data_IF_983257849545
#
_entry.id   IF_983257849545
#
_cell.length_a   1.000
_cell.length_b   1.000
_cell.length_c   1.000
_cell.angle_alpha   90.00
_cell.angle_beta   90.00
_cell.angle_gamma   90.00
#
_symmetry.space_group_name_H-M   'P 1'
#
loop_
_entity.id
_entity.type
_entity.pdbx_description
1 polymer ?
#
# COMPACT_ATOMS: atom_id res chain seq x y z
N UNK A 1 8.21 -54.59 -20.32
CA UNK A 1 7.23 -53.75 -19.01
C UNK A 1 8.27 -53.52 -18.45
N UNK A 2 9.63 -53.01 -18.17
CA UNK A 2 10.28 -52.27 -17.10
C UNK A 2 10.79 -50.45 -17.77
N UNK A 3 10.45 -50.54 -18.95
CA UNK A 3 10.53 -49.08 -19.75
C UNK A 3 9.79 -48.16 -19.38
N UNK A 4 8.37 -48.34 -18.86
CA UNK A 4 7.51 -47.72 -18.44
C UNK A 4 7.03 -47.04 -16.87
N UNK A 5 8.25 -47.56 -16.34
CA UNK A 5 8.12 -46.73 -14.68
C UNK A 5 9.44 -45.92 -14.43
N UNK A 6 10.08 -45.71 -15.15
CA UNK A 6 10.98 -44.28 -15.64
C UNK A 6 10.81 -43.11 -16.24
N UNK A 7 9.68 -43.68 -16.87
CA UNK A 7 9.40 -42.05 -16.96
C UNK A 7 8.16 -41.23 -16.44
N UNK A 8 7.32 -41.95 -16.08
CA UNK A 8 6.27 -41.61 -14.73
C UNK A 8 6.94 -40.83 -13.13
N UNK A 9 8.00 -40.16 -13.02
CA UNK A 9 8.44 -40.17 -11.64
C UNK A 9 9.51 -38.70 -12.05
N UNK A 10 9.41 -38.34 -13.12
CA UNK A 10 10.25 -36.49 -13.36
C UNK A 10 8.83 -35.69 -13.72
N UNK A 11 7.93 -35.63 -13.17
CA UNK A 11 7.47 -34.38 -13.55
C UNK A 11 7.67 -33.47 -11.98
N UNK A 12 9.08 -33.11 -11.76
CA UNK A 12 9.63 -31.87 -10.78
C UNK A 12 9.01 -30.55 -11.17
N UNK A 13 8.30 -30.69 -10.13
CA UNK A 13 7.50 -29.16 -10.43
C UNK A 13 8.61 -28.49 -10.14
N UNK A 14 9.45 -27.84 -10.64
CA UNK A 14 10.25 -26.76 -10.86
C UNK A 14 9.30 -25.31 -10.50
N UNK A 15 9.15 -25.73 -8.66
CA UNK A 15 8.78 -24.33 -8.30
C UNK A 15 9.55 -23.30 -7.85
N UNK A 16 9.85 -22.72 -9.02
CA UNK A 16 10.56 -21.45 -8.83
C UNK A 16 10.22 -20.43 -7.56
N UNK A 17 11.24 -20.42 -6.66
CA UNK A 17 11.13 -19.55 -5.62
C UNK A 17 11.38 -18.05 -6.11
N UNK A 18 10.72 -17.08 -5.60
CA UNK A 18 10.50 -16.18 -6.28
C UNK A 18 11.30 -15.25 -4.94
N UNK A 19 11.62 -14.11 -5.73
CA UNK A 19 12.36 -12.63 -4.59
C UNK A 19 11.14 -11.52 -4.41
N UNK A 20 10.74 -11.60 -3.51
CA UNK A 20 9.96 -10.50 -3.15
C UNK A 20 10.78 -9.27 -1.93
N UNK A 21 10.35 -8.00 -2.16
CA UNK A 21 10.82 -7.08 -0.97
C UNK A 21 10.11 -7.57 -0.04
N UNK A 22 10.69 -7.80 1.16
CA UNK A 22 10.03 -8.00 2.80
C UNK A 22 10.55 -6.57 3.93
N UNK A 23 9.68 -6.06 4.23
CA UNK A 23 9.41 -5.25 4.70
C UNK A 23 8.39 -5.16 5.74
N UNK A 24 8.69 -5.35 7.25
CA UNK A 24 7.09 -4.69 8.33
C UNK A 24 7.07 -3.66 8.66
N UNK A 25 6.24 -2.54 8.69
CA UNK A 25 5.10 -1.76 8.80
C UNK A 25 6.42 -0.32 8.03
N UNK A 26 6.40 -0.29 6.59
CA UNK A 26 6.58 0.85 5.95
C UNK A 26 5.84 1.80 5.69
N UNK A 27 6.11 3.20 5.62
CA UNK A 27 5.04 4.24 5.21
C UNK A 27 4.65 4.24 4.59
N UNK A 28 5.42 3.77 3.12
CA UNK A 28 5.55 3.92 1.52
C UNK A 28 6.26 2.47 0.84
N UNK A 29 5.54 1.25 -0.02
CA UNK A 29 6.01 0.62 -0.55
C UNK A 29 7.63 0.85 -1.18
N UNK A 30 7.28 1.90 -1.77
CA UNK A 30 8.78 2.25 -2.67
C UNK A 30 10.28 2.08 -1.57
N UNK A 31 9.62 2.62 -0.29
CA UNK A 31 10.59 2.89 0.80
C UNK A 31 11.58 1.57 1.65
N UNK A 32 10.71 0.54 0.93
CA UNK A 32 11.53 -0.98 1.05
C UNK A 32 12.58 -1.36 0.31
N UNK A 33 13.93 -1.85 1.30
CA UNK A 33 14.64 -1.99 -0.21
C UNK A 33 15.36 -3.62 0.57
N UNK A 34 14.60 -3.89 1.23
CA UNK A 34 15.06 -5.48 1.69
C UNK A 34 14.36 -6.71 0.99
N UNK A 35 14.94 -7.52 0.62
CA UNK A 35 14.55 -8.36 -0.75
C UNK A 35 14.73 -9.90 0.77
N UNK A 36 13.65 -10.69 0.00
CA UNK A 36 13.66 -12.10 0.81
C UNK A 36 13.02 -13.43 -0.21
N UNK A 37 13.69 -14.40 -0.18
CA UNK A 37 13.67 -15.66 -1.04
C UNK A 37 12.36 -16.02 -1.04
N UNK A 38 11.23 -16.14 -1.22
CA UNK A 38 9.90 -16.59 -0.59
C UNK A 38 10.28 -17.94 -1.02
N UNK A 39 9.13 -19.10 -0.37
CA UNK A 39 9.13 -20.63 -0.68
C UNK A 39 8.58 -20.85 -1.89
N UNK A 40 8.25 -22.30 -2.39
CA UNK A 40 8.29 -22.77 -3.79
C UNK A 40 6.34 -22.16 -3.78
N UNK A 41 5.71 -22.29 -2.86
CA UNK A 41 4.10 -21.88 -3.01
C UNK A 41 4.19 -20.51 -2.70
N UNK A 42 4.63 -19.50 -2.05
CA UNK A 42 4.78 -18.21 -1.97
C UNK A 42 4.86 -17.49 -2.95
N UNK A 43 4.23 -16.35 -3.00
CA UNK A 43 4.44 -15.23 -3.93
C UNK A 43 4.08 -13.51 -3.42
N UNK A 44 4.67 -12.79 -4.09
CA UNK A 44 4.76 -11.66 -3.34
C UNK A 44 3.41 -10.88 -3.16
N UNK A 45 3.34 -10.40 -1.51
CA UNK A 45 2.18 -9.37 -0.85
C UNK A 45 2.62 -8.14 -0.55
N UNK A 46 1.58 -7.43 -0.87
CA UNK A 46 1.78 -6.04 -0.21
C UNK A 46 0.09 -5.54 0.43
N UNK A 47 0.63 -5.25 1.90
CA UNK A 47 -0.70 -5.19 2.71
C UNK A 47 -0.41 -3.78 2.98
N UNK A 48 -1.68 -2.72 3.08
CA UNK A 48 -1.88 -1.74 3.46
C UNK A 48 -2.68 -1.87 4.80
N UNK A 49 -2.41 -1.61 6.07
CA UNK A 49 -3.02 -0.84 7.24
C UNK A 49 -3.32 0.10 7.88
N UNK A 50 -4.17 0.48 8.44
CA UNK A 50 -4.54 1.61 9.40
C UNK A 50 -3.85 1.71 10.59
N UNK A 51 -2.65 2.58 11.11
CA UNK A 51 -2.49 2.78 12.20
C UNK A 51 -3.49 3.14 13.23
N UNK A 52 -3.13 3.41 14.64
CA UNK A 52 -4.06 4.07 15.62
C UNK A 52 -4.49 5.64 15.52
N UNK A 53 -3.54 6.14 14.81
CA UNK A 53 -3.50 7.63 14.42
C UNK A 53 -4.44 8.17 13.16
N UNK A 54 -4.58 7.13 12.50
CA UNK A 54 -5.22 7.54 11.47
C UNK A 54 -4.42 7.25 9.65
N UNK A 55 -2.73 7.89 10.00
CA UNK A 55 -2.16 7.18 9.03
C UNK A 55 -2.18 5.69 8.62
N UNK A 56 -1.37 5.19 7.54
CA UNK A 56 -1.26 4.16 7.07
C UNK A 56 -0.09 3.35 7.17
N UNK A 57 0.31 2.45 6.99
CA UNK A 57 1.57 1.54 7.06
C UNK A 57 1.02 0.15 6.10
N UNK A 58 2.49 0.09 5.21
CA UNK A 58 2.68 -1.11 4.47
C UNK A 58 3.23 -2.19 5.25
N UNK A 59 3.19 -3.22 4.68
CA UNK A 59 3.71 -4.96 4.67
C UNK A 59 3.97 -5.48 3.79
N UNK A 60 5.51 -5.76 3.36
CA UNK A 60 5.53 -6.15 2.44
C UNK A 60 6.00 -7.89 2.45
N UNK A 61 6.61 -8.57 1.73
CA UNK A 61 6.38 -10.21 2.18
C UNK A 61 6.05 -10.75 1.27
N UNK A 62 6.93 -12.63 1.24
CA UNK A 62 6.34 -13.62 0.88
C UNK A 62 4.70 -13.52 1.44
N UNK A 63 4.30 -14.41 0.60
CA UNK A 63 2.67 -15.34 1.16
C UNK A 63 2.05 -15.96 -0.06
N UNK A 64 1.19 -16.90 1.43
CA UNK A 64 0.87 -18.32 0.50
C UNK A 64 -0.37 -18.15 -0.58
N UNK A 65 0.04 -18.27 -1.67
CA UNK A 65 -0.25 -18.21 -3.08
C UNK A 65 -1.84 -18.72 -2.71
N UNK A 66 -2.08 -20.12 -2.12
CA UNK A 66 -4.16 -20.27 -1.71
C UNK A 66 -4.41 -19.01 -1.57
N UNK A 67 -3.72 -18.63 -0.33
CA UNK A 67 -4.27 -17.29 0.24
C UNK A 67 -4.60 -16.30 -0.60
N UNK A 68 -3.42 -16.04 -1.46
CA UNK A 68 -3.57 -14.75 -2.01
C UNK A 68 -4.93 -15.08 -3.07
N UNK A 69 -5.16 -16.38 -3.77
CA UNK A 69 -5.98 -16.52 -4.66
C UNK A 69 -7.36 -16.47 -3.99
N UNK A 70 -7.45 -16.62 -2.21
CA UNK A 70 -8.98 -16.23 -1.81
C UNK A 70 -9.02 -14.77 -1.85
N UNK A 71 -8.19 -14.01 -1.80
CA UNK A 71 -8.70 -11.98 -1.75
C UNK A 71 -8.81 -11.73 -2.99
N UNK A 72 -7.91 -12.30 -3.85
CA UNK A 72 -8.38 -11.68 -5.36
C UNK A 72 -9.49 -12.33 -6.03
N UNK A 73 -10.20 -13.28 -5.04
CA UNK A 73 -11.30 -13.96 -5.61
C UNK A 73 -12.84 -13.34 -5.02
N UNK A 74 -12.50 -12.54 -3.68
CA UNK A 74 -13.33 -11.75 -2.62
C UNK A 74 -13.24 -10.52 -2.98
N UNK A 75 -12.05 -10.09 -3.37
CA UNK A 75 -12.00 -8.85 -4.08
C UNK A 75 -11.93 -8.26 -5.73
N UNK A 76 -12.59 -9.37 -6.69
CA UNK A 76 -11.72 -9.13 -7.90
C UNK A 76 -13.10 -10.39 -8.72
N UNK A 77 -14.06 -9.04 -9.55
CA UNK A 77 -14.83 -9.42 -10.22
C UNK A 77 -15.46 -8.56 -10.49
N UNK A 78 -15.60 -7.29 -11.54
CA UNK A 78 -16.93 -6.39 -11.86
C UNK A 78 -17.52 -5.28 -11.21
N UNK A 79 -17.08 -5.05 -9.81
CA UNK A 79 -17.93 -4.24 -9.41
C UNK A 79 -17.20 -2.84 -8.53
N UNK A 80 -17.19 -1.69 -9.11
CA UNK A 80 -16.82 -0.53 -8.72
C UNK A 80 -16.50 -0.62 -7.24
N UNK A 81 -15.61 -0.51 -6.66
CA UNK A 81 -15.16 -0.70 -5.25
C UNK A 81 -15.85 0.30 -4.66
N UNK A 82 -16.85 0.38 -4.02
CA UNK A 82 -17.67 1.19 -3.11
C UNK A 82 -16.70 1.14 -2.08
N UNK A 83 -15.97 2.79 -1.66
CA UNK A 83 -14.98 2.87 -0.57
C UNK A 83 -15.98 2.43 0.93
N UNK A 84 -16.16 1.48 0.67
CA UNK A 84 -17.31 0.79 2.27
C UNK A 84 -15.89 0.32 3.26
N UNK A 85 -15.35 1.11 4.17
CA UNK A 85 -14.07 1.60 5.32
C UNK A 85 -12.78 0.95 4.84
N UNK A 86 -11.98 1.44 5.77
CA UNK A 86 -10.44 1.58 5.79
C UNK A 86 -9.99 0.07 6.03
N UNK A 87 -10.40 -0.78 6.07
CA UNK A 87 -10.23 -2.46 6.51
C UNK A 87 -8.77 -2.60 5.38
N UNK A 88 -7.82 -3.35 5.72
CA UNK A 88 -6.73 -3.88 5.48
C UNK A 88 -6.59 -3.97 3.45
N UNK A 89 -6.13 -3.50 2.42
CA UNK A 89 -5.70 -3.81 1.68
C UNK A 89 -4.78 -4.48 1.64
N UNK A 90 -4.95 -5.67 0.95
CA UNK A 90 -4.22 -6.85 0.21
C UNK A 90 -3.93 -7.70 -1.06
N UNK A 91 -3.05 -7.28 -1.60
CA UNK A 91 -2.69 -7.47 -3.50
C UNK A 91 -1.74 -8.59 -3.34
N UNK A 92 -1.29 -9.42 -4.44
CA UNK A 92 0.06 -9.86 -4.88
C UNK A 92 0.18 -10.27 -5.80
N UNK A 93 1.15 -10.60 -6.31
CA UNK A 93 1.65 -10.72 -7.44
C UNK A 93 3.09 -11.77 -7.64
N UNK A 94 2.95 -12.93 -8.79
CA UNK A 94 3.84 -13.50 -8.87
C UNK A 94 5.16 -13.62 -9.64
N UNK A 95 5.41 -12.27 -10.00
CA UNK A 95 7.08 -11.92 -10.29
C UNK A 95 8.26 -11.21 -9.39
N UNK A 96 9.50 -11.98 -9.72
CA UNK A 96 10.26 -11.31 -8.62
C UNK A 96 10.19 -9.70 -8.46
N UNK A 97 10.03 -9.10 -6.89
CA UNK A 97 10.27 -7.69 -6.66
C UNK A 97 9.26 -6.98 -7.19
N UNK A 98 8.36 -7.45 -7.87
CA UNK A 98 7.34 -6.81 -8.01
C UNK A 98 5.53 -6.05 -7.03
N UNK A 99 6.15 -6.67 -5.57
CA UNK A 99 5.45 -6.09 -4.53
C UNK A 99 5.32 -4.87 -4.20
N UNK A 100 6.18 -3.73 -5.36
CA UNK A 100 6.75 -2.78 -4.81
C UNK A 100 5.65 -1.74 -5.20
N UNK A 101 4.86 -1.68 -6.31
CA UNK A 101 4.00 -1.10 -7.01
C UNK A 101 2.68 -1.49 -7.34
N UNK A 102 2.14 -2.16 -6.48
CA UNK A 102 1.04 -2.83 -6.96
C UNK A 102 -0.03 -2.60 -6.01
N UNK A 103 0.05 -1.82 -5.09
CA UNK A 103 -1.12 -0.33 -4.78
C UNK A 103 -1.51 0.95 -5.16
N UNK A 104 -0.76 0.88 -6.43
CA UNK A 104 -0.45 2.24 -6.74
C UNK A 104 -0.93 1.82 -8.81
N UNK A 105 -2.10 1.56 -8.69
CA UNK A 105 -2.32 2.01 -10.36
C UNK A 105 -3.36 3.24 -10.50
N UNK A 106 -2.15 4.17 -10.93
CA UNK A 106 -2.35 5.23 -11.15
C UNK A 106 -1.50 6.42 -10.58
N UNK A 107 -0.39 6.08 -9.94
CA UNK A 107 1.05 6.62 -9.60
C UNK A 107 1.11 7.64 -8.95
N UNK A 108 -0.11 7.72 -7.93
CA UNK A 108 -0.37 8.40 -6.74
C UNK A 108 -1.05 8.01 -5.71
N UNK A 109 -0.83 7.27 -4.17
CA UNK A 109 -1.57 7.29 -3.39
C UNK A 109 -2.48 8.34 -3.72
N UNK A 110 -3.68 8.25 -3.55
CA UNK A 110 -4.60 9.78 -3.58
C UNK A 110 -4.37 10.17 -1.88
N UNK A 111 -4.52 9.03 -0.90
CA UNK A 111 -4.23 9.39 0.17
C UNK A 111 -2.74 10.33 0.68
N UNK A 112 -1.71 10.41 0.11
CA UNK A 112 -0.80 11.72 0.34
C UNK A 112 -0.69 12.88 -0.68
N UNK A 113 -1.81 12.91 -2.19
CA UNK A 113 -2.63 13.83 -1.92
C UNK A 113 -3.92 14.63 -1.74
N UNK A 114 -4.17 14.07 -0.68
CA UNK A 114 -5.12 14.27 0.24
C UNK A 114 -4.59 14.94 1.55
N UNK A 115 -3.66 14.10 1.75
CA UNK A 115 -3.44 14.51 3.48
C UNK A 115 -1.94 16.05 2.89
N UNK A 116 -1.41 16.14 1.09
CA UNK A 116 -0.98 17.43 1.22
C UNK A 116 -2.29 18.30 0.72
N UNK A 117 -3.20 18.44 0.24
CA UNK A 117 -4.45 19.05 0.49
C UNK A 117 -4.94 19.52 1.92
N UNK A 118 -5.46 18.38 2.63
CA UNK A 118 -5.37 18.62 4.09
C UNK A 118 -4.21 19.76 4.84
N UNK A 119 -2.94 19.74 4.74
CA UNK A 119 -1.98 20.48 5.04
C UNK A 119 -1.83 22.18 4.80
N UNK A 120 -2.35 22.29 3.00
CA UNK A 120 -2.71 23.45 2.63
C UNK A 120 -4.06 24.22 3.18
N UNK A 121 -4.94 23.10 3.08
CA UNK A 121 -6.13 23.96 4.05
C UNK A 121 -5.78 24.50 5.30
N UNK A 122 -5.14 23.86 6.34
CA UNK A 122 -4.51 23.97 7.56
C UNK A 122 -3.82 25.61 7.45
N UNK A 123 -2.89 25.75 6.47
CA UNK A 123 -1.95 26.82 6.19
C UNK A 123 -2.68 27.99 5.64
N UNK A 124 -3.95 27.53 4.96
CA UNK A 124 -4.40 28.67 4.35
C UNK A 124 -5.58 29.72 5.45
N UNK A 125 -5.97 28.55 6.57
CA UNK A 125 -6.70 28.95 7.92
C UNK A 125 -5.96 29.66 8.58
N UNK A 126 -4.43 29.37 9.05
CA UNK A 126 -3.32 29.96 9.56
C UNK A 126 -3.39 31.66 9.20
N UNK A 127 -3.38 31.59 7.77
CA UNK A 127 -2.92 32.76 7.20
C UNK A 127 -4.44 33.69 7.44
N UNK A 128 -5.59 33.42 6.97
CA UNK A 128 -6.46 34.32 7.52
C UNK A 128 -6.68 34.66 8.92
N UNK A 129 -6.29 33.73 9.54
CA UNK A 129 -6.67 34.28 11.23
C UNK A 129 -5.61 35.32 11.25
N UNK A 130 -4.48 35.01 11.18
CA UNK A 130 -3.27 36.37 11.12
C UNK A 130 -3.69 37.50 10.43
N UNK A 131 -4.67 36.77 9.17
CA UNK A 131 -4.88 38.82 8.74
C UNK A 131 -5.96 39.44 9.40
N UNK A 132 -6.82 38.35 10.34
CA UNK A 132 -7.69 38.97 11.09
C UNK A 132 -7.20 39.70 12.37
N UNK A 133 -6.31 39.42 12.66
CA UNK A 133 -5.58 39.84 14.13
C UNK A 133 -4.98 41.06 13.60
N UNK A 134 -4.24 40.99 12.20
CA UNK A 134 -3.72 42.19 12.10
C UNK A 134 -4.66 43.29 11.80
N UNK A 135 -5.50 43.21 11.10
CA UNK A 135 -6.99 43.97 11.02
C UNK A 135 -7.81 44.86 11.95
N UNK A 136 -8.00 43.98 12.85
CA UNK A 136 -8.52 43.95 14.36
C UNK A 136 -7.18 45.07 15.35
N UNK A 137 -6.02 44.61 15.14
CA UNK A 137 -5.15 45.72 15.42
C UNK A 137 -5.02 47.27 15.00
N UNK A 138 -5.05 47.01 13.87
CA UNK A 138 -5.27 48.34 12.68
C UNK A 138 -6.76 49.41 13.58
N UNK A 139 -7.26 48.13 13.35
CA UNK A 139 -8.81 49.08 13.98
C UNK A 139 -8.72 49.88 15.40
N UNK A 140 -7.62 48.74 16.33
CA UNK A 140 -7.54 49.23 17.57
C UNK A 140 -6.60 50.75 18.02
N UNK A 141 -5.63 50.65 16.79
CA UNK A 141 -4.57 51.95 16.82
C UNK A 141 -6.00 53.03 16.86
N UNK A 142 -6.44 52.95 15.23
CA UNK A 142 -7.85 54.08 14.74
C UNK A 142 -8.45 54.42 15.86
N UNK A 143 -8.85 53.51 16.71
CA UNK A 143 -9.77 54.41 18.10
C UNK A 143 -8.70 55.07 19.10
N UNK A 144 -7.41 54.29 19.29
CA UNK A 144 -6.70 55.16 19.86
C UNK A 144 -5.98 56.50 19.81
N UNK A 145 -5.99 56.63 18.57
CA UNK A 145 -5.73 57.83 18.19
C UNK A 145 -6.48 59.23 17.64
#
# INVERSE_FOLDING_TARGET
MLLFLLYGLTCVRLSFAVTCYKCDSVDQPAHCYQTANCQADEICMVSQNPKLNGDLFFNLGCFAKSTCQYFNIVHGVGRRILVSSPSSITRCCDTDNCNKDLLCPGGTCEYEREREREREREREREKRERRERERERERERERAG
#
